data_IF_080720036641
#
_entry.id   IF_080720036641
#
_cell.length_a   1.000
_cell.length_b   1.000
_cell.length_c   1.000
_cell.angle_alpha   90.00
_cell.angle_beta   90.00
_cell.angle_gamma   90.00
#
_symmetry.space_group_name_H-M   'P 1'
#
loop_
_entity.id
_entity.type
_entity.pdbx_description
1 polymer ?
#
# COMPACT_ATOMS: atom_id res chain seq x y z
N UNK A 1 9.39 15.78 10.28
CA UNK A 1 9.98 15.70 8.86
C UNK A 1 10.01 14.53 8.28
N UNK A 2 9.85 14.58 6.99
CA UNK A 2 9.68 13.54 6.28
C UNK A 2 11.08 13.33 5.53
N UNK A 3 11.50 11.84 5.82
CA UNK A 3 12.77 11.79 5.19
C UNK A 3 12.56 10.61 3.54
N UNK A 4 12.56 11.69 2.52
CA UNK A 4 13.16 11.53 1.25
C UNK A 4 13.85 12.02 0.82
N UNK A 5 15.07 12.19 0.21
CA UNK A 5 15.83 12.50 -0.84
C UNK A 5 15.42 13.46 -2.16
N UNK A 6 15.48 14.99 -1.87
CA UNK A 6 15.01 16.18 -2.83
C UNK A 6 13.53 15.69 -3.83
N UNK A 7 12.72 16.38 -2.44
CA UNK A 7 11.50 17.10 -3.52
C UNK A 7 10.69 16.57 -4.85
N UNK A 8 10.19 15.05 -4.59
CA UNK A 8 9.30 14.51 -5.55
C UNK A 8 8.04 14.88 -4.26
N UNK A 9 7.65 15.75 -4.17
CA UNK A 9 5.91 15.87 -3.65
C UNK A 9 4.80 15.10 -4.20
N UNK A 10 4.98 15.05 -5.29
CA UNK A 10 3.95 13.93 -6.33
C UNK A 10 4.35 12.54 -5.80
N UNK A 11 5.71 12.14 -5.85
CA UNK A 11 5.94 10.46 -5.31
C UNK A 11 5.43 10.39 -3.85
N UNK A 12 5.26 11.40 -2.80
CA UNK A 12 5.38 11.63 -1.87
C UNK A 12 3.60 11.21 -1.48
N UNK A 13 3.01 11.93 -2.33
CA UNK A 13 1.20 12.09 -2.01
C UNK A 13 0.83 10.93 -2.72
N UNK A 14 1.61 10.48 -4.05
CA UNK A 14 1.13 8.62 -4.03
C UNK A 14 1.46 7.85 -3.34
N UNK A 15 2.30 8.16 -2.10
CA UNK A 15 2.84 7.15 -1.71
C UNK A 15 2.07 7.16 -0.51
N UNK A 16 1.63 8.92 0.15
CA UNK A 16 1.04 8.78 0.92
C UNK A 16 -0.81 8.44 1.28
N UNK A 17 -1.16 8.37 -0.37
CA UNK A 17 -2.74 7.98 -0.56
C UNK A 17 -2.64 6.58 0.03
N UNK A 18 -1.74 5.65 -0.79
CA UNK A 18 -1.35 4.29 -0.48
C UNK A 18 -1.49 4.12 0.89
N UNK A 19 -0.60 4.77 2.07
CA UNK A 19 -0.46 4.66 2.94
C UNK A 19 -1.77 4.57 3.91
N UNK A 20 -2.64 5.75 3.41
CA UNK A 20 -3.66 6.25 4.24
C UNK A 20 -4.68 4.80 3.62
N UNK A 21 -5.02 4.29 2.90
CA UNK A 21 -5.36 3.33 2.23
C UNK A 21 -5.69 2.19 2.81
N UNK A 22 -3.88 1.91 3.32
CA UNK A 22 -3.03 0.42 4.12
C UNK A 22 -4.16 0.67 5.67
N UNK A 23 -3.63 1.79 6.04
CA UNK A 23 -4.17 2.43 7.59
C UNK A 23 -5.67 2.23 7.88
N UNK A 24 -6.60 3.35 6.60
CA UNK A 24 -7.72 3.02 7.16
C UNK A 24 -8.63 1.21 6.62
N UNK A 25 -8.16 0.59 5.84
CA UNK A 25 -8.72 -0.69 5.19
C UNK A 25 -8.27 -2.14 5.82
N UNK A 26 -6.95 -2.06 6.41
CA UNK A 26 -6.14 -3.00 6.84
C UNK A 26 -5.63 -2.92 8.39
N UNK A 27 -6.36 -1.70 9.14
CA UNK A 27 -6.03 -0.84 10.51
C UNK A 27 -4.61 -1.03 10.79
N UNK A 28 -3.68 -0.84 9.79
CA UNK A 28 -2.62 -0.55 10.28
C UNK A 28 -1.92 0.55 11.19
N UNK A 29 -2.84 1.23 11.78
CA UNK A 29 -3.07 2.56 12.46
C UNK A 29 -3.09 2.23 14.16
N UNK A 30 -3.57 0.66 14.14
CA UNK A 30 -3.31 0.63 15.14
C UNK A 30 -2.07 -0.05 16.21
N UNK A 31 -2.30 -0.38 17.27
CA UNK A 31 -1.01 -0.02 17.86
C UNK A 31 -0.37 -2.02 18.03
N UNK A 32 0.20 -2.40 17.45
CA UNK A 32 0.90 -3.94 17.63
C UNK A 32 1.86 -4.06 18.61
N UNK A 33 1.51 -5.45 19.16
CA UNK A 33 2.23 -5.72 20.58
C UNK A 33 3.45 -6.07 20.25
N UNK A 34 3.95 -6.30 19.26
CA UNK A 34 5.67 -6.59 18.71
C UNK A 34 5.64 -6.09 17.23
N UNK A 35 6.89 -5.48 16.96
CA UNK A 35 7.49 -5.18 15.46
C UNK A 35 7.57 -6.40 14.47
N UNK A 36 7.62 -7.78 15.46
CA UNK A 36 7.89 -9.05 14.08
C UNK A 36 5.95 -8.84 13.72
N UNK A 37 5.42 -8.88 14.20
CA UNK A 37 3.39 -9.13 14.49
C UNK A 37 3.69 -8.14 13.35
N UNK A 38 3.59 -6.30 13.60
CA UNK A 38 3.48 -5.43 12.42
C UNK A 38 4.24 -5.30 11.33
N UNK A 39 5.15 -6.30 11.10
CA UNK A 39 5.26 -6.29 9.55
C UNK A 39 4.66 -7.63 8.89
N UNK A 40 4.22 -8.33 9.80
CA UNK A 40 3.58 -9.93 8.85
C UNK A 40 2.41 -8.97 8.26
N UNK A 41 1.31 -8.24 9.45
CA UNK A 41 0.33 -7.89 9.04
C UNK A 41 0.47 -6.95 8.04
N UNK A 42 1.68 -6.08 8.22
CA UNK A 42 1.58 -4.63 6.82
C UNK A 42 2.43 -5.83 5.65
N UNK A 43 2.90 -6.86 5.32
CA UNK A 43 3.51 -8.08 4.57
C UNK A 43 2.13 -8.73 3.93
N UNK A 44 1.45 -8.56 4.64
CA UNK A 44 -0.14 -9.38 4.63
C UNK A 44 -1.01 -8.28 3.95
N UNK A 45 -1.69 -7.24 4.05
CA UNK A 45 -2.09 -5.71 3.82
C UNK A 45 -1.35 -5.02 2.47
N UNK A 46 -0.11 -4.97 2.19
CA UNK A 46 0.32 -5.03 1.26
C UNK A 46 0.09 -6.07 0.09
N UNK A 47 0.33 -7.67 0.20
CA UNK A 47 -0.27 -8.68 -0.32
C UNK A 47 -1.53 -8.70 -0.81
N UNK A 48 -2.27 -8.26 -0.35
CA UNK A 48 -3.92 -8.32 -0.54
C UNK A 48 -4.22 -7.45 -1.41
N UNK A 49 -3.64 -5.89 -1.03
CA UNK A 49 -3.78 -4.75 -1.77
C UNK A 49 -3.43 -4.65 -3.51
N UNK A 50 -2.39 -5.89 -3.69
CA UNK A 50 -2.00 -6.15 -4.66
C UNK A 50 -2.59 -7.07 -5.50
N UNK A 51 -2.93 -7.71 -4.98
CA UNK A 51 -3.46 -8.99 -5.50
C UNK A 51 -4.92 -9.70 -5.43
N UNK A 52 -6.01 -8.57 -4.39
CA UNK A 52 -7.58 -8.73 -4.32
C UNK A 52 -7.97 -7.68 -4.56
N UNK A 53 -7.13 -6.39 -3.92
CA UNK A 53 -7.90 -5.29 -4.10
C UNK A 53 -8.27 -4.91 -5.67
N UNK A 54 -9.70 -4.44 -6.47
CA UNK A 54 -9.81 -4.49 -7.58
C UNK A 54 -10.18 -2.62 -6.93
N UNK A 55 -8.89 -2.45 -7.90
CA UNK A 55 -9.11 -0.65 -8.45
C UNK A 55 -9.81 0.02 -10.16
N UNK A 56 -11.01 0.68 -9.39
CA UNK A 56 -11.97 1.13 -10.30
C UNK A 56 -11.24 1.78 -11.49
N UNK A 57 -10.23 2.26 -11.33
CA UNK A 57 -9.27 3.24 -12.27
C UNK A 57 -8.28 2.29 -12.93
N UNK A 58 -8.36 0.92 -12.49
CA UNK A 58 -7.70 -0.31 -13.18
C UNK A 58 -8.53 -0.84 -13.94
N UNK A 59 -9.38 -0.21 -14.28
CA UNK A 59 -11.24 -1.27 -14.82
C UNK A 59 -11.50 -2.39 -13.93
N UNK A 60 -11.51 -2.46 -13.00
CA UNK A 60 -11.44 -3.60 -11.90
C UNK A 60 -10.51 -4.57 -11.96
N UNK A 61 -9.47 -4.41 -12.15
CA UNK A 61 -8.12 -4.79 -12.32
C UNK A 61 -7.41 -5.14 -10.91
N UNK A 62 -6.85 -5.67 -10.55
CA UNK A 62 -5.43 -5.68 -9.50
C UNK A 62 -4.51 -5.38 -9.68
N UNK A 63 -3.63 -4.69 -9.02
CA UNK A 63 -2.62 -3.77 -9.52
C UNK A 63 -1.34 -5.00 -9.96
N UNK A 64 -1.45 -6.06 -9.40
CA UNK A 64 -0.72 -7.90 -10.16
C UNK A 64 -1.10 -7.30 -11.09
N UNK A 65 -2.18 -8.16 -11.35
CA UNK A 65 -3.01 -8.10 -13.10
C UNK A 65 -2.55 -6.94 -14.02
N UNK A 66 -2.80 -5.69 -13.54
CA UNK A 66 -2.08 -4.91 -14.75
C UNK A 66 -0.30 -4.98 -14.81
N UNK A 67 0.31 -5.51 -13.72
CA UNK A 67 1.66 -5.16 -13.25
C UNK A 67 2.47 -6.35 -14.03
N UNK A 68 1.65 -7.72 -14.39
CA UNK A 68 1.68 -8.66 -14.53
C UNK A 68 1.47 -8.89 -16.27
N UNK A 69 0.60 -8.37 -16.82
CA UNK A 69 0.02 -8.16 -17.99
C UNK A 69 0.98 -7.08 -18.86
N UNK A 70 2.02 -6.49 -18.28
CA UNK A 70 2.66 -5.40 -18.82
C UNK A 70 4.09 -6.62 -19.55
N UNK A 71 3.97 -7.50 -19.11
CA UNK A 71 5.04 -8.86 -19.24
C UNK A 71 4.60 -9.50 -20.84
#
# INVERSE_FOLDING_TARGET
PSMTQENHCYENAVAERVNGILKDEFFLDQTFPSTDLARKVVDQAVKIYNSKRLHISLGFKTPDDVFTSVA
#
